data_IF_223925579027
#
_entry.id   IF_223925579027
#
_cell.length_a   1.000
_cell.length_b   1.000
_cell.length_c   1.000
_cell.angle_alpha   90.00
_cell.angle_beta   90.00
_cell.angle_gamma   90.00
#
_symmetry.space_group_name_H-M   'P 1'
#
loop_
_entity.id
_entity.type
_entity.pdbx_description
1 polymer ?
#
# COMPACT_ATOMS: atom_id res chain seq x y z
N UNK A 1 12.29 -36.06 -9.22
CA UNK A 1 11.26 -36.37 -9.26
C UNK A 1 10.45 -34.68 -10.01
N UNK A 2 9.83 -35.09 -10.64
CA UNK A 2 9.17 -33.62 -11.35
C UNK A 2 8.77 -33.34 -10.62
N UNK A 3 8.45 -31.70 -10.32
CA UNK A 3 8.26 -30.61 -9.31
C UNK A 3 6.57 -30.65 -9.61
N UNK A 4 5.39 -30.72 -9.14
CA UNK A 4 4.12 -30.79 -9.37
C UNK A 4 3.68 -29.81 -8.75
N UNK A 5 3.46 -28.38 -9.74
CA UNK A 5 3.04 -26.92 -9.29
C UNK A 5 1.62 -27.36 -8.21
N UNK A 6 1.13 -26.75 -7.00
CA UNK A 6 0.15 -27.08 -6.36
C UNK A 6 -0.49 -25.41 -5.87
N UNK A 7 -1.59 -25.35 -6.58
CA UNK A 7 -2.68 -23.79 -6.48
C UNK A 7 -3.17 -24.11 -5.79
N UNK A 8 -3.97 -24.87 -5.78
CA UNK A 8 -5.28 -25.38 -4.53
C UNK A 8 -4.86 -25.77 -3.16
N UNK A 9 -4.35 -25.11 -2.43
CA UNK A 9 -3.94 -25.66 -0.96
C UNK A 9 -5.52 -25.38 -0.16
N UNK A 10 -5.82 -26.48 0.34
CA UNK A 10 -6.96 -26.20 1.04
C UNK A 10 -6.82 -26.76 3.03
N UNK A 11 -7.29 -25.79 3.50
CA UNK A 11 -7.15 -25.48 5.15
C UNK A 11 -7.87 -27.12 5.82
N UNK A 12 -6.63 -28.17 6.02
CA UNK A 12 -7.66 -29.03 6.95
C UNK A 12 -8.56 -28.96 8.09
N UNK A 13 -8.82 -27.42 8.30
CA UNK A 13 -9.50 -27.18 9.39
C UNK A 13 -9.23 -27.86 10.46
N UNK A 14 -8.06 -28.37 11.09
CA UNK A 14 -7.42 -29.49 11.95
C UNK A 14 -7.46 -28.33 13.27
N UNK A 15 -7.48 -27.18 13.33
CA UNK A 15 -7.21 -26.12 14.67
C UNK A 15 -6.10 -25.83 15.41
N UNK A 16 -5.01 -26.65 14.36
CA UNK A 16 -3.66 -26.80 15.22
C UNK A 16 -3.42 -25.37 15.09
N UNK A 17 -2.59 -24.77 13.82
CA UNK A 17 -2.05 -23.43 13.32
C UNK A 17 -3.47 -22.04 14.88
N UNK A 18 -4.23 -22.40 14.55
CA UNK A 18 -5.12 -21.48 15.22
C UNK A 18 -5.12 -21.64 16.49
N UNK A 19 -5.26 -22.65 17.68
CA UNK A 19 -4.53 -22.98 18.71
C UNK A 19 -2.71 -22.41 18.73
N UNK A 20 -2.09 -21.84 18.52
CA UNK A 20 -1.02 -21.51 18.52
C UNK A 20 -0.61 -20.18 17.86
N UNK A 21 -1.05 -18.53 17.98
CA UNK A 21 -1.01 -17.74 17.32
C UNK A 21 -0.65 -16.97 18.07
N UNK A 22 0.18 -15.88 17.77
CA UNK A 22 0.34 -14.85 18.75
C UNK A 22 -0.27 -13.71 18.30
N UNK A 23 -0.45 -13.62 16.86
CA UNK A 23 -1.30 -12.78 15.99
C UNK A 23 -1.79 -12.64 14.85
N UNK A 24 -3.12 -12.62 14.72
CA UNK A 24 -3.43 -12.46 12.93
C UNK A 24 -3.73 -11.30 12.34
N UNK A 25 -2.96 -10.73 11.58
CA UNK A 25 -2.96 -9.46 10.55
C UNK A 25 -4.18 -9.58 10.24
N UNK A 26 -4.55 -8.14 10.36
CA UNK A 26 -6.28 -8.18 9.56
C UNK A 26 -5.66 -7.05 8.39
N UNK A 27 -7.09 -6.44 7.97
CA UNK A 27 -6.47 -5.24 7.38
C UNK A 27 -8.32 -4.88 7.60
N UNK A 28 -8.34 -3.20 7.55
CA UNK A 28 -9.45 -2.56 7.69
C UNK A 28 -10.75 -2.92 7.09
N UNK A 29 -10.51 -3.43 5.86
CA UNK A 29 -11.63 -4.42 4.78
C UNK A 29 -12.02 -5.20 5.22
N UNK A 30 -11.49 -6.52 5.81
CA UNK A 30 -11.47 -7.53 6.08
C UNK A 30 -12.28 -7.25 7.87
N UNK A 31 -11.66 -6.21 8.58
CA UNK A 31 -12.86 -5.76 9.87
C UNK A 31 -13.89 -5.55 9.57
N UNK A 32 -14.73 -4.90 8.23
CA UNK A 32 -15.76 -4.83 8.43
C UNK A 32 -16.32 -5.85 7.37
N UNK A 33 -15.45 -6.49 6.48
CA UNK A 33 -16.29 -7.94 6.35
C UNK A 33 -17.06 -9.25 7.80
N UNK A 34 -15.46 -9.08 8.62
CA UNK A 34 -15.72 -10.23 9.14
C UNK A 34 -16.57 -9.57 10.03
N UNK A 35 -17.01 -8.53 10.73
CA UNK A 35 -17.84 -8.14 11.88
C UNK A 35 -19.38 -8.07 10.83
N UNK A 36 -19.34 -7.65 9.75
CA UNK A 36 -20.53 -8.32 8.86
C UNK A 36 -20.77 -10.25 8.97
N UNK A 37 -20.13 -10.87 8.52
CA UNK A 37 -20.47 -12.10 8.61
C UNK A 37 -20.53 -12.35 10.07
N UNK A 38 -20.40 -11.75 11.20
CA UNK A 38 -20.56 -11.87 12.41
C UNK A 38 -22.06 -11.43 12.98
N UNK A 39 -22.80 -10.51 12.25
CA UNK A 39 -23.57 -10.16 12.48
C UNK A 39 -23.61 -8.69 13.63
N UNK A 40 -22.52 -8.12 13.77
CA UNK A 40 -21.25 -7.64 14.52
C UNK A 40 -21.52 -5.71 13.95
N UNK A 41 -21.68 -4.84 14.73
CA UNK A 41 -20.72 -3.67 14.10
C UNK A 41 -19.88 -3.35 14.18
N UNK A 42 -18.99 -2.67 13.18
CA UNK A 42 -17.76 -2.49 13.11
C UNK A 42 -16.92 -2.31 14.16
N UNK A 43 -17.24 -1.46 15.09
CA UNK A 43 -16.60 -0.89 16.48
C UNK A 43 -16.88 -1.80 17.38
N UNK A 44 -17.79 -2.60 17.42
CA UNK A 44 -18.22 -3.31 18.85
C UNK A 44 -16.66 -4.76 18.42
N UNK A 45 -16.91 -5.08 16.77
CA UNK A 45 -16.19 -6.21 16.23
C UNK A 45 -14.35 -5.67 16.77
N UNK A 46 -14.07 -4.61 16.61
CA UNK A 46 -12.67 -3.86 16.84
C UNK A 46 -12.46 -4.27 18.40
N UNK A 47 -13.20 -3.48 19.12
CA UNK A 47 -13.20 -3.45 20.59
C UNK A 47 -13.17 -4.57 21.40
N UNK A 48 -13.88 -5.77 20.69
CA UNK A 48 -13.91 -7.09 21.04
C UNK A 48 -12.66 -8.36 20.27
N UNK A 49 -12.74 -7.78 19.43
CA UNK A 49 -11.55 -8.94 18.58
C UNK A 49 -10.13 -8.24 18.00
N UNK A 50 -9.91 -6.94 17.78
CA UNK A 50 -9.00 -6.53 17.14
C UNK A 50 -7.98 -5.42 18.77
N UNK A 51 -6.39 -5.18 17.89
CA UNK A 51 -5.84 -4.32 18.69
C UNK A 51 -4.98 -3.73 17.08
N UNK A 52 -4.71 -2.52 17.32
CA UNK A 52 -3.47 -2.09 16.97
C UNK A 52 -2.33 -1.41 17.39
N UNK A 53 -0.96 -2.62 16.80
CA UNK A 53 -0.37 -2.90 17.44
C UNK A 53 0.94 -2.10 16.22
N UNK A 54 2.22 -1.78 17.10
CA UNK A 54 3.47 -2.61 16.25
C UNK A 54 4.28 -3.87 16.62
N UNK A 55 4.76 -4.23 15.15
CA UNK A 55 5.43 -5.69 16.00
C UNK A 55 6.94 -5.78 14.89
N UNK A 56 7.56 -6.10 15.74
CA UNK A 56 8.91 -6.43 15.15
C UNK A 56 9.30 -7.13 14.11
N UNK A 57 7.90 -7.65 13.14
CA UNK A 57 7.86 -7.88 11.58
C UNK A 57 7.65 -6.09 10.79
N UNK A 58 6.46 -5.55 11.62
CA UNK A 58 5.90 -4.35 11.07
C UNK A 58 5.94 -3.25 12.35
N UNK A 59 7.26 -1.96 12.60
CA UNK A 59 7.05 -1.67 13.23
C UNK A 59 6.52 -0.18 13.18
N UNK A 60 5.58 -0.04 11.83
CA UNK A 60 4.36 0.39 11.93
C UNK A 60 2.94 -0.11 12.47
N UNK A 61 2.42 0.95 13.11
CA UNK A 61 1.11 0.50 13.84
C UNK A 61 0.25 -0.23 12.64
N UNK A 62 -0.03 -1.75 12.82
CA UNK A 62 -1.14 -2.40 11.42
C UNK A 62 -2.31 -2.93 12.99
N UNK A 63 -3.66 -3.92 12.51
CA UNK A 63 -4.69 -4.06 12.56
C UNK A 63 -4.45 -5.25 12.93
N UNK A 64 -4.76 -5.94 14.22
CA UNK A 64 -3.93 -7.07 14.80
C UNK A 64 -5.93 -8.23 14.65
N UNK A 65 -5.92 -9.41 14.60
CA UNK A 65 -7.33 -9.75 15.76
C UNK A 65 -6.14 -10.34 17.37
N UNK A 66 -6.70 -9.99 17.93
CA UNK A 66 -6.01 -10.13 19.71
C UNK A 66 -6.21 -11.61 19.80
N UNK A 67 -5.71 -12.66 20.24
CA UNK A 67 -5.52 -13.64 20.69
C UNK A 67 -5.70 -14.03 22.00
N UNK A 68 -6.47 -15.21 22.80
CA UNK A 68 -6.82 -15.30 24.26
C UNK A 68 -5.92 -16.61 24.29
N UNK A 69 -4.84 -16.31 24.98
CA UNK A 69 -4.06 -17.31 25.71
C UNK A 69 -3.38 -18.03 24.77
N UNK A 70 -3.13 -17.25 23.49
CA UNK A 70 -2.08 -17.66 21.92
C UNK A 70 -2.99 -18.53 20.97
N UNK A 71 -4.41 -18.55 21.06
CA UNK A 71 -5.41 -19.11 20.43
C UNK A 71 -6.62 -17.77 19.90
N UNK A 72 -6.56 -18.12 18.43
CA UNK A 72 -7.54 -17.26 17.60
C UNK A 72 -8.91 -17.43 18.64
N UNK A 73 -9.71 -16.46 18.68
CA UNK A 73 -10.78 -16.29 19.60
C UNK A 73 -11.99 -16.52 18.09
N UNK A 74 -11.49 -16.95 17.24
CA UNK A 74 -12.77 -17.97 16.32
C UNK A 74 -12.43 -19.04 16.46
N UNK A 75 -11.56 -19.36 16.73
CA UNK A 75 -11.13 -21.48 17.31
C UNK A 75 -12.02 -21.98 18.28
N UNK A 76 -13.68 -22.55 18.14
CA UNK A 76 -14.57 -23.38 18.43
C UNK A 76 -14.56 -24.71 18.22
N UNK A 77 -14.66 -25.59 19.19
CA UNK A 77 -14.51 -26.91 19.04
C UNK A 77 -13.79 -27.99 18.12
N UNK A 78 -12.16 -26.90 18.12
CA UNK A 78 -11.16 -27.39 17.59
C UNK A 78 -11.15 -26.62 15.82
N UNK A 79 -12.15 -25.66 15.31
CA UNK A 79 -12.56 -25.44 14.10
C UNK A 79 -13.02 -23.79 14.12
N UNK A 80 -12.46 -23.38 12.89
CA UNK A 80 -12.65 -21.89 12.98
C UNK A 80 -13.77 -21.81 12.42
N UNK A 81 -14.64 -20.74 13.79
CA UNK A 81 -16.03 -20.71 13.16
C UNK A 81 -15.88 -19.54 12.78
N UNK A 82 -15.38 -18.60 11.77
CA UNK A 82 -15.18 -18.00 10.55
C UNK A 82 -14.39 -17.91 9.39
N UNK A 83 -14.20 -19.43 9.06
CA UNK A 83 -13.53 -20.18 7.96
C UNK A 83 -14.17 -19.50 6.85
N UNK A 84 -14.97 -19.67 6.44
CA UNK A 84 -15.79 -18.71 5.15
C UNK A 84 -15.19 -17.36 4.97
N UNK A 85 -15.09 -16.70 6.31
CA UNK A 85 -14.60 -15.35 6.12
C UNK A 85 -13.61 -14.97 6.54
N UNK A 86 -13.01 -15.83 6.54
CA UNK A 86 -11.73 -16.05 7.29
C UNK A 86 -10.78 -15.03 6.74
N UNK A 87 -9.57 -14.30 7.92
CA UNK A 87 -8.45 -12.98 7.00
C UNK A 87 -8.10 -13.80 5.56
N UNK A 88 -7.38 -12.81 5.03
CA UNK A 88 -6.50 -12.92 4.00
C UNK A 88 -5.34 -13.74 4.38
N UNK A 89 -4.99 -13.34 5.53
CA UNK A 89 -4.11 -13.81 6.15
C UNK A 89 -4.20 -15.38 6.35
N UNK A 90 -4.66 -15.69 6.92
CA UNK A 90 -5.57 -17.21 6.62
C UNK A 90 -5.94 -17.76 5.34
N UNK A 91 -6.46 -16.93 4.79
CA UNK A 91 -6.80 -17.66 3.27
C UNK A 91 -5.47 -18.07 2.48
N UNK A 92 -4.68 -17.38 2.39
CA UNK A 92 -3.20 -17.28 1.99
C UNK A 92 -2.58 -18.15 2.51
N UNK A 93 -3.00 -18.49 3.76
CA UNK A 93 -1.89 -19.71 4.41
C UNK A 93 -1.93 -21.06 3.65
N UNK A 94 -0.49 -21.38 3.26
CA UNK A 94 0.47 -21.03 3.90
C UNK A 94 1.25 -20.13 2.69
N UNK A 95 0.62 -19.85 1.75
CA UNK A 95 1.29 -19.38 0.60
C UNK A 95 1.03 -17.99 0.98
N UNK A 96 1.57 -17.18 1.48
CA UNK A 96 1.50 -15.85 1.96
C UNK A 96 2.74 -14.96 0.94
N UNK A 97 3.49 -15.66 0.44
CA UNK A 97 4.13 -15.55 -1.13
C UNK A 97 4.06 -15.99 -2.46
N UNK A 98 4.62 -15.60 -3.34
CA UNK A 98 3.46 -15.65 -5.17
C UNK A 98 4.53 -17.41 -5.22
N UNK A 99 5.50 -18.04 -4.57
CA UNK A 99 6.05 -19.05 -4.73
C UNK A 99 7.03 -19.52 -4.04
N UNK A 100 6.78 -20.84 -3.18
CA UNK A 100 7.21 -21.58 -2.18
C UNK A 100 7.75 -23.11 -2.48
N UNK A 101 8.67 -23.59 -1.98
CA UNK A 101 9.49 -25.18 -2.69
C UNK A 101 8.06 -25.67 -0.79
N UNK A 102 7.54 -26.73 -0.96
CA UNK A 102 6.91 -27.52 -0.36
C UNK A 102 7.83 -28.03 1.15
N UNK A 103 9.23 -28.43 0.62
CA UNK A 103 9.71 -28.25 2.04
C UNK A 103 10.31 -27.11 2.57
N UNK A 104 10.34 -26.06 2.75
CA UNK A 104 10.66 -25.21 2.80
C UNK A 104 9.70 -24.12 3.67
N UNK A 105 8.51 -24.38 3.32
CA UNK A 105 6.92 -24.13 3.59
C UNK A 105 7.20 -25.57 4.70
N UNK A 106 7.62 -26.63 5.00
CA UNK A 106 7.45 -27.60 5.58
C UNK A 106 7.61 -27.00 6.66
N UNK A 107 9.46 -27.21 6.69
CA UNK A 107 10.48 -26.54 7.81
C UNK A 107 9.84 -25.15 7.91
N UNK A 108 9.30 -24.17 7.69
CA UNK A 108 8.76 -23.28 8.65
C UNK A 108 7.85 -23.58 9.21
N UNK A 109 6.53 -24.14 9.07
CA UNK A 109 5.47 -25.20 9.81
C UNK A 109 6.06 -25.31 10.84
N UNK A 110 6.65 -26.96 11.24
CA UNK A 110 7.32 -27.43 11.90
C UNK A 110 8.37 -26.41 12.96
N UNK A 111 8.77 -24.97 12.77
CA UNK A 111 9.40 -24.55 13.66
C UNK A 111 8.42 -23.54 14.48
N UNK A 112 7.50 -23.33 14.17
CA UNK A 112 6.16 -22.52 14.82
C UNK A 112 5.00 -23.70 15.42
N UNK A 113 4.77 -24.22 14.71
CA UNK A 113 3.07 -25.41 14.80
C UNK A 113 3.91 -26.54 15.25
N UNK A 114 2.95 -27.79 15.69
CA UNK A 114 3.11 -29.29 15.82
C UNK A 114 2.09 -29.73 14.55
N UNK A 115 1.75 -29.65 13.66
CA UNK A 115 1.07 -29.65 12.52
C UNK A 115 1.05 -31.12 11.65
N UNK A 116 2.35 -32.05 12.01
CA UNK A 116 2.58 -33.33 11.06
C UNK A 116 1.58 -34.01 10.76
N UNK A 117 0.92 -34.62 11.64
CA UNK A 117 -0.33 -35.43 12.00
C UNK A 117 -1.80 -34.85 11.75
N UNK A 118 -1.63 -33.72 11.32
CA UNK A 118 -3.17 -33.02 11.06
C UNK A 118 -3.40 -32.01 9.58
N UNK A 119 -2.57 -31.30 9.21
CA UNK A 119 -2.34 -30.60 8.14
C UNK A 119 -2.43 -30.71 7.03
N UNK A 120 -2.95 -30.83 5.84
CA UNK A 120 -2.60 -31.17 4.43
C UNK A 120 -1.55 -30.90 3.86
N UNK A 121 -0.39 -30.07 4.55
CA UNK A 121 0.54 -29.54 4.37
C UNK A 121 1.48 -30.79 4.31
N UNK A 122 1.38 -31.55 4.81
CA UNK A 122 2.30 -32.70 5.75
C UNK A 122 2.13 -33.93 4.51
N UNK A 123 1.26 -33.48 3.74
CA UNK A 123 0.40 -34.98 2.50
C UNK A 123 1.26 -34.45 1.40
N UNK A 124 2.00 -33.42 1.40
CA UNK A 124 2.47 -33.01 -0.35
C UNK A 124 3.88 -33.47 -0.30
N UNK A 125 4.34 -33.97 -1.64
CA UNK A 125 5.73 -34.10 -1.27
C UNK A 125 6.50 -32.74 -1.47
N UNK A 126 7.51 -33.19 -1.07
CA UNK A 126 9.30 -32.12 -0.39
C UNK A 126 9.24 -31.26 -1.57
N UNK A 127 9.30 -31.89 -2.84
CA UNK A 127 9.75 -31.13 -4.19
C UNK A 127 8.86 -30.67 -4.82
N UNK A 128 7.56 -30.53 -4.56
CA UNK A 128 6.23 -30.08 -4.83
C UNK A 128 6.61 -28.33 -4.84
N UNK A 129 6.25 -27.48 -5.81
CA UNK A 129 6.06 -26.21 -5.35
C UNK A 129 4.47 -25.95 -5.04
N UNK A 130 4.13 -24.73 -3.75
CA UNK A 130 2.93 -24.18 -3.98
C UNK A 130 3.08 -22.65 -4.35
N UNK A 131 2.07 -22.64 -5.10
CA UNK A 131 2.28 -21.28 -5.90
C UNK A 131 1.08 -20.59 -5.19
N UNK A 132 1.09 -19.16 -4.50
CA UNK A 132 -0.01 -18.75 -4.32
C UNK A 132 -1.48 -17.88 -5.45
N UNK A 133 -2.45 -18.15 -4.61
CA UNK A 133 -3.44 -17.41 -5.59
C UNK A 133 -3.06 -15.71 -5.48
N UNK A 134 -2.62 -15.18 -6.42
CA UNK A 134 -2.83 -14.37 -7.30
C UNK A 134 -3.51 -13.49 -6.63
N UNK A 135 -4.83 -13.60 -6.97
CA UNK A 135 -5.91 -12.58 -6.65
C UNK A 135 -6.48 -12.31 -5.59
N UNK A 136 -6.37 -13.42 -4.69
CA UNK A 136 -6.34 -13.00 -3.15
C UNK A 136 -5.24 -12.06 -2.69
N UNK A 137 -3.28 -12.47 -3.07
CA UNK A 137 -2.38 -11.61 -2.75
C UNK A 137 -2.71 -10.69 -3.17
N UNK A 138 -3.06 -10.35 -4.78
CA UNK A 138 -3.24 -9.01 -4.68
C UNK A 138 -4.14 -7.71 -3.95
N UNK A 139 -5.25 -8.83 -3.70
CA UNK A 139 -6.50 -7.95 -3.63
C UNK A 139 -5.79 -7.57 -1.48
N UNK A 140 -4.94 -8.75 -1.10
CA UNK A 140 -4.58 -8.24 0.28
C UNK A 140 -3.48 -7.56 0.39
N UNK A 141 -2.19 -7.21 -0.68
CA UNK A 141 -1.21 -6.35 -0.92
C UNK A 141 -1.84 -4.88 -0.77
N UNK A 142 -3.36 -4.83 -1.52
CA UNK A 142 -3.60 -3.66 -1.78
C UNK A 142 -4.34 -2.75 -0.47
N UNK A 143 -5.10 -3.73 0.40
CA UNK A 143 -5.48 -3.47 1.74
C UNK A 143 -4.66 -3.48 2.56
N UNK A 144 -3.41 -3.91 2.44
CA UNK A 144 -2.05 -3.55 3.38
C UNK A 144 -1.99 -2.13 3.18
N UNK A 145 -1.65 -2.13 1.83
CA UNK A 145 -1.57 -0.41 1.22
C UNK A 145 -1.90 0.88 1.77
N UNK A 146 -3.34 0.21 1.71
CA UNK A 146 -4.61 1.05 2.05
C UNK A 146 -4.10 1.68 3.93
N UNK A 147 -3.88 0.22 4.70
CA UNK A 147 -4.11 0.57 5.98
C UNK A 147 -2.48 1.07 6.11
N UNK A 148 -1.40 0.67 5.48
CA UNK A 148 0.04 1.31 5.92
C UNK A 148 0.01 2.83 5.65
N UNK A 149 -0.48 2.90 4.34
CA UNK A 149 -0.64 4.84 3.58
C UNK A 149 -1.63 5.48 4.85
N UNK A 150 -2.24 4.97 5.69
CA UNK A 150 -3.75 5.56 6.53
C UNK A 150 -3.36 5.92 8.09
N UNK A 151 -2.35 4.48 8.58
CA UNK A 151 -1.83 4.63 9.94
C UNK A 151 -0.52 5.59 9.70
N UNK A 152 0.12 5.79 8.80
CA UNK A 152 0.86 6.72 8.48
C UNK A 152 0.64 8.04 8.48
N UNK A 153 -0.56 8.60 8.35
CA UNK A 153 -0.61 9.86 8.22
C UNK A 153 -1.89 9.99 9.60
N UNK A 154 -2.50 9.00 10.16
CA UNK A 154 -2.97 9.18 10.95
C UNK A 154 -2.50 9.94 12.51
N UNK A 155 -2.98 10.84 12.98
CA UNK A 155 -2.61 11.63 14.09
C UNK A 155 -3.75 11.68 14.69
N UNK A 156 -3.92 11.36 16.28
CA UNK A 156 -5.06 11.57 17.39
C UNK A 156 -6.43 10.45 17.05
N UNK A 157 -7.27 10.78 16.65
CA UNK A 157 -8.60 9.90 16.83
C UNK A 157 -8.46 8.93 15.42
N UNK A 158 -8.75 7.58 15.62
CA UNK A 158 -8.60 7.36 14.63
C UNK A 158 -10.07 6.50 13.89
N UNK A 159 -10.36 7.26 12.44
CA UNK A 159 -11.78 6.63 12.06
C UNK A 159 -11.42 5.52 10.45
N UNK A 160 -11.67 4.03 10.99
CA UNK A 160 -11.67 2.78 10.36
C UNK A 160 -12.53 2.86 9.59
N UNK A 161 -13.12 3.60 9.31
CA UNK A 161 -14.35 3.77 7.69
C UNK A 161 -13.84 3.60 6.57
N UNK A 162 -12.75 5.21 6.83
CA UNK A 162 -11.94 5.97 5.53
C UNK A 162 -11.08 4.85 4.94
N UNK A 163 -9.88 3.85 5.35
CA UNK A 163 -9.38 3.37 4.81
C UNK A 163 -10.27 1.60 4.50
N UNK A 164 -11.23 1.79 5.12
CA UNK A 164 -12.44 0.30 4.64
C UNK A 164 -12.92 0.97 3.53
N UNK A 165 -13.37 2.27 3.07
CA UNK A 165 -13.88 2.46 1.86
C UNK A 165 -12.76 2.57 0.57
N UNK A 166 -11.54 2.92 0.82
CA UNK A 166 -11.03 2.99 0.10
C UNK A 166 -9.86 1.77 -0.61
N UNK A 167 -9.51 1.10 0.66
CA UNK A 167 -9.29 -0.40 0.59
C UNK A 167 -10.57 -0.71 -0.60
N UNK A 168 -12.06 -0.75 -0.09
CA UNK A 168 -13.09 -1.29 -1.14
C UNK A 168 -13.35 -0.95 -2.52
N UNK A 169 -12.65 0.49 -2.22
CA UNK A 169 -12.63 0.79 -3.64
C UNK A 169 -11.36 0.48 -4.25
N UNK A 170 -10.24 0.37 -4.38
CA UNK A 170 -9.00 -0.22 -4.80
C UNK A 170 -9.12 -2.20 -5.15
N UNK A 171 -9.67 -2.45 -4.21
CA UNK A 171 -9.35 -4.34 -4.26
C UNK A 171 -10.24 -4.77 -5.61
N UNK A 172 -11.07 -3.75 -6.22
CA UNK A 172 -11.58 -3.86 -7.30
C UNK A 172 -11.12 -3.51 -7.98
N UNK A 173 -10.42 -2.35 -8.36
CA UNK A 173 -10.08 -1.49 -9.04
C UNK A 173 -8.78 -3.07 -10.37
N UNK A 174 -9.59 -2.49 -11.36
CA UNK A 174 -8.33 -3.48 -12.40
C UNK A 174 -6.97 -3.13 -12.32
N UNK A 175 -6.70 -1.92 -12.43
CA UNK A 175 -5.58 -1.01 -12.51
C UNK A 175 -4.53 -1.33 -11.43
N UNK A 176 -5.13 -1.23 -10.44
CA UNK A 176 -4.26 -1.25 -9.02
C UNK A 176 -4.23 -3.11 -8.82
N UNK A 177 -5.37 -3.73 -8.95
CA UNK A 177 -4.70 -5.24 -9.01
C UNK A 177 -3.68 -5.75 -9.51
N UNK A 178 -3.44 -5.07 -11.29
CA UNK A 178 -2.91 -5.44 -11.91
C UNK A 178 -1.46 -4.71 -11.35
N UNK A 179 -1.31 -3.90 -10.94
CA UNK A 179 0.07 -3.70 -9.88
C UNK A 179 0.58 -4.29 -9.02
N UNK A 180 -0.58 -4.46 -7.80
CA UNK A 180 -0.43 -5.68 -6.99
C UNK A 180 -0.15 -6.50 -7.13
N UNK A 181 -0.55 -7.71 -8.29
CA UNK A 181 0.12 -8.63 -8.81
C UNK A 181 1.35 -8.98 -9.11
N UNK A 182 2.07 -7.60 -10.05
CA UNK A 182 3.24 -7.62 -10.46
C UNK A 182 4.69 -7.29 -8.92
N UNK A 183 3.72 -6.88 -8.12
CA UNK A 183 4.77 -6.95 -6.82
C UNK A 183 4.76 -7.95 -5.62
N UNK A 184 3.65 -8.76 -5.94
CA UNK A 184 3.48 -10.18 -5.20
C UNK A 184 4.54 -11.14 -5.88
N UNK A 185 4.38 -10.93 -7.00
CA UNK A 185 5.60 -11.90 -7.84
C UNK A 185 7.25 -11.83 -7.43
N UNK A 186 7.54 -10.44 -6.64
CA UNK A 186 8.73 -10.16 -6.42
C UNK A 186 9.06 -9.15 -4.83
N UNK A 187 8.55 -9.36 -4.13
CA UNK A 187 8.81 -8.82 -2.97
C UNK A 187 10.28 -8.65 -2.27
N UNK A 188 11.31 -9.19 -2.78
CA UNK A 188 12.91 -9.31 -1.87
C UNK A 188 13.91 -8.90 -3.60
N UNK A 189 13.32 -8.88 -4.90
CA UNK A 189 14.29 -8.34 -5.78
C UNK A 189 13.78 -7.46 -6.98
N UNK A 190 14.26 -5.81 -6.80
CA UNK A 190 13.59 -5.09 -7.90
C UNK A 190 14.16 -5.41 -9.64
N UNK A 191 12.56 -5.63 -9.78
CA UNK A 191 12.46 -5.26 -11.04
C UNK A 191 12.38 -4.08 -11.58
N UNK A 192 12.47 -3.37 -11.68
CA UNK A 192 12.70 -1.72 -12.89
C UNK A 192 10.77 -2.34 -13.45
N UNK A 193 10.65 -1.15 -12.25
CA UNK A 193 8.71 -0.62 -13.07
C UNK A 193 7.53 -1.91 -13.11
N UNK A 194 6.49 -1.34 -11.89
CA UNK A 194 5.00 -1.72 -11.69
C UNK A 194 4.41 -0.74 -11.51
N UNK A 195 4.71 0.67 -11.10
CA UNK A 195 3.50 1.68 -11.12
C UNK A 195 3.31 1.49 -9.02
N UNK A 196 3.70 0.34 -8.40
CA UNK A 196 3.82 0.72 -7.15
C UNK A 196 3.55 1.89 -6.25
N UNK A 197 4.57 2.82 -6.66
CA UNK A 197 4.55 3.64 -5.70
C UNK A 197 3.81 4.79 -6.45
N UNK A 198 3.19 5.12 -7.39
CA UNK A 198 2.36 5.26 -8.34
C UNK A 198 0.35 5.05 -7.44
N UNK A 199 0.45 4.06 -7.55
CA UNK A 199 -0.53 3.04 -6.55
C UNK A 199 -0.48 3.75 -5.09
N UNK A 200 0.28 3.70 -4.36
CA UNK A 200 0.77 4.11 -2.68
C UNK A 200 0.13 5.49 -2.96
N UNK A 201 1.06 5.94 -3.89
CA UNK A 201 0.75 7.48 -4.07
C UNK A 201 -0.58 7.72 -4.22
N UNK A 202 -1.57 7.40 -5.33
CA UNK A 202 -3.18 7.14 -5.13
C UNK A 202 -3.67 6.98 -4.16
N UNK A 203 -3.36 5.81 -3.52
CA UNK A 203 -3.91 5.37 -2.25
C UNK A 203 -4.05 6.59 -1.08
N UNK A 204 -2.65 7.14 -0.89
CA UNK A 204 -2.52 8.24 -0.16
C UNK A 204 -3.43 9.33 -0.57
N UNK A 205 -3.50 10.07 -1.72
CA UNK A 205 -4.46 10.93 -2.19
C UNK A 205 -5.79 10.84 -1.64
N UNK A 206 -5.83 9.48 -2.12
CA UNK A 206 -7.62 8.92 -1.83
C UNK A 206 -8.06 9.11 -0.10
N UNK A 207 -7.13 8.50 0.25
CA UNK A 207 -7.46 8.56 1.91
C UNK A 207 -7.61 9.66 2.38
N UNK A 208 -6.64 10.82 1.89
CA UNK A 208 -6.39 12.29 2.51
C UNK A 208 -7.51 12.98 2.26
N UNK A 209 -8.33 12.51 0.69
CA UNK A 209 -9.09 13.22 0.11
C UNK A 209 -10.73 12.83 1.16
N UNK A 210 -10.42 11.21 1.41
CA UNK A 210 -11.60 10.96 2.07
C UNK A 210 -11.52 11.36 3.41
N UNK A 211 -10.62 11.72 4.29
CA UNK A 211 -10.26 12.30 5.77
C UNK A 211 -10.83 13.75 5.76
N UNK A 212 -10.73 14.26 4.66
CA UNK A 212 -11.41 15.94 4.46
C UNK A 212 -12.54 15.93 3.96
N UNK A 213 -13.53 14.98 3.95
CA UNK A 213 -14.75 15.28 3.06
C UNK A 213 -14.58 15.79 1.54
N UNK A 214 -13.71 15.34 0.90
CA UNK A 214 -13.57 16.27 -0.59
C UNK A 214 -13.19 15.46 -1.48
N UNK A 215 -13.00 15.85 -2.57
CA UNK A 215 -12.39 15.54 -4.27
C UNK A 215 -11.03 15.11 -4.13
N UNK A 216 -10.64 14.29 -5.19
CA UNK A 216 -9.17 14.59 -5.48
C UNK A 216 -8.97 14.55 -6.90
N UNK A 217 -7.71 15.25 -7.58
CA UNK A 217 -7.98 14.84 -8.93
C UNK A 217 -5.90 14.74 -8.82
N UNK A 218 -5.81 14.21 -9.88
CA UNK A 218 -4.12 13.23 -10.01
C UNK A 218 -3.87 14.08 -11.33
N UNK A 219 -2.60 15.58 -11.26
CA UNK A 219 -2.20 15.42 -12.60
C UNK A 219 -1.08 14.50 -13.18
N UNK A 220 -1.65 14.40 -13.98
CA UNK A 220 -0.97 13.16 -14.81
C UNK A 220 0.43 14.13 -15.61
N UNK A 221 1.57 14.10 -14.98
CA UNK A 221 2.65 15.21 -15.48
C UNK A 221 4.22 14.56 -16.19
N UNK A 222 4.37 14.58 -17.37
CA UNK A 222 5.53 13.84 -18.30
C UNK A 222 6.41 14.71 -18.15
N UNK A 223 7.62 14.47 -17.44
CA UNK A 223 9.00 15.17 -17.87
C UNK A 223 9.41 15.45 -19.13
N UNK A 224 9.84 17.05 -19.67
CA UNK A 224 9.93 17.48 -20.94
C UNK A 224 11.33 17.69 -20.64
N UNK A 225 11.79 18.69 -20.14
CA UNK A 225 13.58 18.98 -20.19
C UNK A 225 13.97 19.29 -18.85
N UNK A 226 15.14 20.33 -18.45
CA UNK A 226 15.78 20.70 -17.64
C UNK A 226 16.08 22.07 -17.50
N UNK A 227 15.52 22.98 -17.14
CA UNK A 227 16.25 24.90 -17.73
C UNK A 227 16.81 24.83 -16.09
N UNK A 228 17.31 26.18 -16.68
CA UNK A 228 18.13 27.27 -15.44
C UNK A 228 17.85 28.51 -15.19
N UNK A 229 17.30 29.01 -14.57
CA UNK A 229 16.98 30.77 -14.44
C UNK A 229 17.91 31.16 -13.31
N UNK A 230 18.31 32.53 -13.76
CA UNK A 230 19.53 32.95 -12.80
C UNK A 230 18.77 33.55 -11.18
N UNK A 231 17.38 33.47 -11.12
CA UNK A 231 16.75 33.88 -9.95
C UNK A 231 16.26 32.40 -8.88
N UNK A 232 16.34 31.49 -9.80
CA UNK A 232 15.85 30.08 -8.99
C UNK A 232 16.47 29.14 -8.99
N UNK A 233 17.78 29.36 -10.13
CA UNK A 233 18.37 27.88 -10.50
C UNK A 233 17.86 27.19 -11.13
N UNK A 234 18.23 25.64 -11.31
CA UNK A 234 18.28 24.46 -12.12
C UNK A 234 16.65 24.43 -11.74
N UNK A 235 15.60 24.05 -12.83
CA UNK A 235 14.74 23.48 -12.45
C UNK A 235 13.79 22.77 -13.61
N UNK A 236 12.75 22.08 -13.21
CA UNK A 236 12.44 20.50 -13.84
C UNK A 236 11.10 21.14 -14.68
N UNK A 237 10.91 20.96 -16.07
CA UNK A 237 9.77 21.24 -16.72
C UNK A 237 8.83 19.82 -16.94
N UNK A 238 7.84 20.16 -16.61
CA UNK A 238 6.41 18.67 -16.81
C UNK A 238 5.82 19.60 -18.01
N UNK A 239 5.11 18.52 -18.85
CA UNK A 239 3.69 18.80 -19.58
C UNK A 239 2.83 18.23 -18.55
N UNK A 240 1.64 18.77 -19.16
CA UNK A 240 0.39 18.26 -18.46
C UNK A 240 -1.09 18.86 -19.54
N UNK A 241 -2.14 18.32 -18.85
CA UNK A 241 -3.40 19.23 -20.21
C UNK A 241 -3.59 20.48 -19.84
N UNK A 242 -4.21 21.22 -20.34
CA UNK A 242 -4.38 23.05 -19.96
C UNK A 242 -5.00 22.94 -18.89
N UNK A 243 -5.98 22.15 -18.26
CA UNK A 243 -6.95 22.00 -17.47
C UNK A 243 -6.42 21.63 -15.86
N UNK A 244 -5.27 20.91 -16.33
CA UNK A 244 -4.26 20.58 -15.24
C UNK A 244 -3.69 22.22 -14.73
N UNK A 245 -3.16 22.87 -15.71
CA UNK A 245 -2.32 23.52 -15.54
C UNK A 245 -2.97 24.84 -15.32
N UNK A 246 -4.31 25.19 -15.23
CA UNK A 246 -5.54 26.03 -14.82
C UNK A 246 -5.54 26.13 -13.47
N UNK A 247 -5.42 24.77 -13.17
CA UNK A 247 -6.04 24.22 -12.24
C UNK A 247 -5.08 24.68 -10.72
N UNK A 248 -3.26 23.87 -11.37
CA UNK A 248 -2.56 24.77 -10.56
C UNK A 248 -1.99 26.06 -10.38
N UNK A 249 -2.19 26.35 -11.36
CA UNK A 249 -2.13 28.18 -11.53
C UNK A 249 -3.16 28.75 -10.34
N UNK A 250 -4.49 28.50 -10.54
CA UNK A 250 -5.54 28.99 -9.30
C UNK A 250 -4.78 28.61 -7.90
N UNK A 251 -4.40 27.79 -7.34
CA UNK A 251 -4.10 26.68 -6.24
C UNK A 251 -2.68 28.09 -6.02
N UNK A 252 -1.98 27.89 -6.96
CA UNK A 252 -0.71 29.17 -7.29
C UNK A 252 -0.53 30.86 -6.43
N UNK A 253 -1.77 30.88 -7.62
CA UNK A 253 -2.21 32.59 -7.05
C UNK A 253 -3.00 32.97 -6.11
N UNK A 254 -3.75 31.63 -5.47
CA UNK A 254 -4.69 32.24 -4.28
C UNK A 254 -3.59 32.05 -2.94
N UNK A 255 -2.12 31.65 -2.70
CA UNK A 255 -1.24 31.59 -2.17
C UNK A 255 -1.83 30.04 -1.13
N UNK A 256 -2.40 29.36 -1.86
CA UNK A 256 -3.27 27.69 -1.38
C UNK A 256 -2.38 26.64 -1.24
N UNK A 257 -1.58 26.82 -2.21
CA UNK A 257 -0.46 25.41 -2.35
C UNK A 257 -0.08 24.80 -1.47
N UNK A 258 -0.25 24.72 -0.46
CA UNK A 258 0.46 23.93 1.10
C UNK A 258 0.85 22.25 0.43
N UNK A 259 2.43 22.61 -0.17
CA UNK A 259 3.23 21.43 -0.11
C UNK A 259 4.28 20.38 0.85
N UNK A 260 3.90 20.71 1.88
CA UNK A 260 4.82 20.57 3.63
C UNK A 260 4.65 18.99 3.58
N UNK A 261 3.43 18.23 2.59
CA UNK A 261 3.83 16.70 2.43
C UNK A 261 4.46 16.73 1.40
N UNK A 262 5.67 17.07 0.78
CA UNK A 262 6.34 16.33 -0.32
C UNK A 262 7.32 15.25 0.33
N UNK A 263 6.83 14.44 -0.28
CA UNK A 263 7.38 12.72 -0.17
C UNK A 263 7.95 12.53 -1.39
N UNK A 264 9.56 12.66 -1.19
CA UNK A 264 10.78 11.65 -1.83
C UNK A 264 10.83 10.17 -1.54
N UNK A 265 11.10 9.07 -2.52
CA UNK A 265 10.76 7.69 -2.39
C UNK A 265 12.20 7.65 -3.14
N UNK A 266 13.65 6.90 -2.65
CA UNK A 266 14.15 6.51 -3.66
C UNK A 266 13.42 5.05 -4.04
N UNK A 267 13.18 4.99 -5.59
CA UNK A 267 12.85 3.84 -5.99
C UNK A 267 13.33 2.55 -5.65
N UNK A 268 12.83 1.45 -5.10
CA UNK A 268 13.52 0.39 -4.92
C UNK A 268 13.36 -0.23 -6.48
N UNK A 269 12.87 -0.06 -7.12
CA UNK A 269 13.19 -0.78 -8.50
C UNK A 269 14.16 -0.29 -9.22
N UNK A 270 14.64 1.16 -9.34
CA UNK A 270 15.69 1.66 -9.75
C UNK A 270 16.69 2.07 -8.81
N UNK A 271 18.05 1.96 -8.29
CA UNK A 271 18.25 2.27 -7.38
C UNK A 271 19.19 3.92 -7.99
N UNK A 272 19.28 4.52 -7.19
CA UNK A 272 19.50 5.93 -7.86
C UNK A 272 18.19 7.07 -7.94
N UNK A 273 17.56 6.51 -8.71
CA UNK A 273 15.96 7.02 -9.23
C UNK A 273 15.08 7.55 -7.98
N UNK A 274 14.71 8.64 -7.74
CA UNK A 274 13.23 9.02 -6.91
C UNK A 274 12.42 9.16 -7.43
N UNK A 275 11.63 8.93 -6.81
CA UNK A 275 9.68 9.08 -7.13
C UNK A 275 9.47 10.30 -6.36
N UNK A 276 9.11 11.54 -6.77
CA UNK A 276 9.01 12.38 -5.89
C UNK A 276 7.22 13.32 -6.41
N UNK A 277 6.40 12.78 -4.95
CA UNK A 277 5.36 12.55 -5.08
C UNK A 277 5.14 13.76 -4.30
N UNK A 278 4.43 14.98 -4.74
CA UNK A 278 3.85 15.94 -3.41
C UNK A 278 2.39 15.89 -3.73
N UNK A 279 1.61 15.85 -2.34
CA UNK A 279 0.68 16.02 -2.34
C UNK A 279 -0.01 17.73 -1.12
N UNK A 280 -0.90 18.23 -2.14
CA UNK A 280 -1.91 18.86 -2.03
C UNK A 280 -2.94 18.79 -1.09
N UNK A 281 -3.24 19.28 -0.27
CA UNK A 281 -4.60 19.49 -0.22
C UNK A 281 -5.19 19.66 1.30
N UNK A 282 -6.45 20.74 1.07
CA UNK A 282 -6.79 21.73 1.94
C UNK A 282 -8.52 21.37 2.19
N UNK A 283 -8.65 21.43 3.91
CA UNK A 283 -9.79 21.13 3.80
C UNK A 283 -10.76 22.46 3.58
N UNK A 284 -10.11 23.58 3.74
CA UNK A 284 -10.47 24.89 3.40
C UNK A 284 -11.28 25.21 1.76
N UNK A 285 -10.38 24.20 0.97
CA UNK A 285 -10.59 24.39 -0.63
C UNK A 285 -11.13 22.94 -1.09
N UNK A 286 -11.55 21.97 -0.16
CA UNK A 286 -11.79 20.57 -1.00
C UNK A 286 -11.10 20.40 -2.26
N UNK A 287 -10.13 20.37 -2.40
CA UNK A 287 -9.24 19.86 -3.12
C UNK A 287 -8.11 19.01 -2.40
N UNK A 288 -8.06 17.77 -3.18
CA UNK A 288 -6.68 17.04 -3.04
C UNK A 288 -5.99 16.99 -4.11
N UNK A 289 -4.53 17.21 -4.63
CA UNK A 289 -4.04 17.09 -6.03
C UNK A 289 -2.68 16.53 -5.52
N UNK A 290 -2.13 15.57 -6.51
CA UNK A 290 -0.77 14.84 -6.68
C UNK A 290 -0.38 15.16 -7.74
N UNK A 291 1.07 14.96 -8.08
CA UNK A 291 2.16 14.59 -9.19
C UNK A 291 2.93 13.53 -8.87
N UNK A 292 3.48 13.32 -9.43
CA UNK A 292 4.57 11.95 -9.42
C UNK A 292 5.60 12.28 -10.66
N UNK A 293 7.09 12.62 -10.15
CA UNK A 293 7.60 12.24 -10.85
C UNK A 293 9.45 11.60 -10.70
N UNK A 294 9.93 11.09 -12.05
CA UNK A 294 11.12 9.73 -11.71
C UNK A 294 12.41 11.01 -11.90
N UNK A 295 13.34 11.40 -11.01
CA UNK A 295 14.39 11.86 -11.38
C UNK A 295 15.70 10.99 -10.56
N UNK A 296 16.71 11.36 -11.42
CA UNK A 296 18.24 10.69 -11.10
C UNK A 296 18.73 10.91 -9.15
N UNK A 297 18.93 10.63 -8.12
CA UNK A 297 19.72 10.79 -7.47
C UNK A 297 20.60 12.15 -7.48
N UNK A 298 21.58 11.90 -8.36
CA UNK A 298 23.01 13.20 -8.87
C UNK A 298 22.14 13.98 -9.32
N UNK A 299 20.83 13.92 -9.97
CA UNK A 299 20.43 15.24 -10.63
C UNK A 299 19.25 16.05 -9.32
N UNK A 300 18.44 15.33 -8.56
CA UNK A 300 17.87 16.06 -7.52
C UNK A 300 18.92 16.62 -6.36
N UNK A 301 20.40 15.77 -6.35
CA UNK A 301 21.18 16.71 -4.86
C UNK A 301 22.20 17.60 -6.43
N UNK A 302 21.78 17.89 -7.33
CA UNK A 302 22.44 18.84 -8.29
C UNK A 302 21.25 20.34 -8.43
N UNK A 303 19.84 19.75 -8.41
CA UNK A 303 19.15 20.51 -8.46
C UNK A 303 18.61 20.90 -6.51
N UNK A 304 18.78 20.52 -6.13
CA UNK A 304 18.34 21.15 -4.59
C UNK A 304 19.66 21.29 -3.94
N UNK A 305 20.60 21.73 -4.55
CA UNK A 305 22.13 22.01 -4.09
C UNK A 305 21.90 20.96 -2.64
N UNK A 306 22.37 19.36 -2.91
CA UNK A 306 22.07 18.60 -1.70
C UNK A 306 21.50 18.88 -0.65
N UNK A 307 19.90 19.12 -1.04
CA UNK A 307 18.94 19.76 -0.32
C UNK A 307 19.33 21.09 0.56
N UNK A 308 19.79 21.97 0.25
CA UNK A 308 19.74 23.08 0.43
C UNK A 308 19.01 24.39 -0.10
N UNK A 309 18.68 23.88 -1.01
CA UNK A 309 17.36 24.75 -1.69
C UNK A 309 15.97 24.05 -2.45
N UNK A 310 14.95 24.42 -2.30
CA UNK A 310 13.77 23.76 -3.03
C UNK A 310 13.97 23.06 -4.22
N UNK A 311 13.47 22.26 -4.79
CA UNK A 311 13.26 21.33 -6.50
C UNK A 311 12.29 22.39 -6.63
N UNK A 312 12.81 22.97 -8.11
CA UNK A 312 11.47 24.25 -8.65
C UNK A 312 11.13 23.04 -9.67
N UNK A 313 9.57 23.04 -9.65
CA UNK A 313 9.13 22.37 -10.95
C UNK A 313 7.83 23.47 -11.50
N UNK A 314 7.83 23.07 -12.86
CA UNK A 314 7.24 24.31 -13.84
C UNK A 314 6.17 23.30 -14.54
N UNK A 315 5.12 23.53 -15.17
CA UNK A 315 3.94 22.68 -15.87
C UNK A 315 3.70 23.54 -16.85
N UNK A 316 3.85 22.90 -18.14
CA UNK A 316 3.37 23.69 -19.60
C UNK A 316 1.95 22.83 -20.32
N UNK A 317 1.13 23.57 -20.67
CA UNK A 317 0.17 22.95 -20.94
C UNK A 317 0.12 22.79 -22.40
N UNK A 318 -0.67 22.02 -23.04
CA UNK A 318 -0.45 22.32 -24.67
C UNK A 318 -0.85 23.34 -25.46
N UNK A 319 -1.48 24.31 -24.80
CA UNK A 319 -2.00 25.64 -25.80
C UNK A 319 -0.12 26.47 -25.78
N UNK A 320 0.06 27.05 -26.85
CA UNK A 320 1.05 27.42 -27.25
C UNK A 320 1.52 29.18 -26.80
N UNK A 321 0.86 29.57 -26.26
CA UNK A 321 0.79 30.63 -25.19
C UNK A 321 2.01 30.35 -23.82
N UNK A 322 2.56 29.63 -23.92
CA UNK A 322 4.25 30.12 -23.10
C UNK A 322 4.05 29.96 -21.44
N UNK A 323 2.73 30.62 -20.61
CA UNK A 323 2.68 30.97 -19.66
C UNK A 323 3.45 29.22 -18.68
N UNK A 324 4.51 29.76 -18.33
CA UNK A 324 4.54 28.33 -17.05
C UNK A 324 3.83 28.50 -15.54
N UNK A 325 3.32 27.32 -15.01
CA UNK A 325 2.63 27.57 -13.84
C UNK A 325 3.66 26.39 -13.29
N UNK A 326 4.04 27.36 -12.02
CA UNK A 326 5.10 26.50 -10.96
C UNK A 326 5.26 26.58 -9.87
N UNK A 327 6.30 26.19 -8.75
CA UNK A 327 5.97 26.44 -7.17
C UNK A 327 7.32 25.88 -7.14
N UNK A 328 8.07 25.94 -5.41
CA UNK A 328 9.14 25.11 -4.80
C UNK A 328 8.59 24.29 -4.37
N UNK A 329 9.52 22.82 -4.53
CA UNK A 329 9.32 21.71 -3.99
C UNK A 329 10.20 21.56 -2.49
N UNK A 330 10.14 21.96 -1.47
CA UNK A 330 10.98 20.96 0.00
C UNK A 330 10.59 19.66 -0.20
N UNK A 331 12.44 18.99 -0.86
CA UNK A 331 12.12 17.27 -1.14
C UNK A 331 13.33 17.23 0.19
N UNK A 332 12.81 16.36 1.11
CA UNK A 332 13.67 15.53 1.84
C UNK A 332 14.63 14.20 1.26
N UNK A 333 15.55 14.32 1.20
CA UNK A 333 15.84 12.91 0.27
C UNK A 333 16.72 12.27 1.46
#
# INVERSE_FOLDING_TARGET
MMKKVIRDFECAMCGGCCASQDLVQLTTYELYRLSRSLQMEPAEFFDKYCVVTATSLNPMPHLYIKTVNGACPFLKDNKCSVHESRPYACQAYPMRVYWVLTRDMKDFVRAHYKLEDSCSLFKLDDNDVLLGDFELLSRQTIAYWVDDAYFSMAGGTVDLSVPYRVADLYIHDKGMRDVAKRYVVNPEHPPVAYDSELAYAKITLTLQAAVWDTSFALVSAERQETGEDARIGKYLLMATDDESVKALRLLVESGRLDLARTLAMESKARKGTFIVAALHGSSTDHVALGFVLGAEKGELEAFTENGNKPLYVFFKGSAADGKLTGFPLNIKI
#
